data_IF_659292868111
#
_entry.id   IF_659292868111
#
_cell.length_a   1.000
_cell.length_b   1.000
_cell.length_c   1.000
_cell.angle_alpha   90.00
_cell.angle_beta   90.00
_cell.angle_gamma   90.00
#
_symmetry.space_group_name_H-M   'P 1'
#
loop_
_entity.id
_entity.type
_entity.pdbx_description
1 polymer ?
#
# COMPACT_ATOMS: atom_id res chain seq x y z
N UNK A 1 -2.13 -54.81 0.23
CA UNK A 1 -2.84 -53.74 -0.72
C UNK A 1 -2.60 -52.44 -0.14
N UNK A 2 -1.43 -51.72 -0.47
CA UNK A 2 -1.36 -50.38 0.32
C UNK A 2 -1.27 -49.17 -0.59
N UNK A 3 -2.54 -48.70 -0.99
CA UNK A 3 -2.37 -47.75 -1.52
C UNK A 3 -1.63 -46.23 -1.51
N UNK A 4 -0.97 -46.07 -1.85
CA UNK A 4 -0.30 -44.90 -1.35
C UNK A 4 -0.94 -43.63 -2.23
N UNK A 5 -1.74 -42.59 -1.61
CA UNK A 5 -2.18 -41.20 -2.15
C UNK A 5 -0.87 -40.23 -2.08
N UNK A 6 -0.48 -40.26 -3.22
CA UNK A 6 0.20 -39.06 -3.80
C UNK A 6 -0.48 -37.91 -3.82
N UNK A 7 -0.51 -37.18 -3.27
CA UNK A 7 -0.93 -35.63 -3.31
C UNK A 7 -0.22 -34.75 -4.12
N UNK A 8 -0.56 -34.82 -5.52
CA UNK A 8 -0.11 -34.06 -6.65
C UNK A 8 -0.15 -32.66 -5.81
N UNK A 9 0.23 -31.93 -5.42
CA UNK A 9 0.20 -30.48 -5.12
C UNK A 9 0.70 -30.11 -6.77
N UNK A 10 0.06 -29.16 -7.28
CA UNK A 10 0.46 -28.15 -8.81
C UNK A 10 1.97 -27.54 -8.53
N UNK A 11 2.14 -27.42 -9.85
CA UNK A 11 4.00 -26.71 -10.55
C UNK A 11 4.82 -25.91 -9.12
N UNK A 12 5.88 -26.48 -9.48
CA UNK A 12 6.63 -26.35 -8.51
C UNK A 12 6.94 -24.55 -8.54
N UNK A 13 6.47 -24.00 -9.25
CA UNK A 13 7.06 -22.42 -9.95
C UNK A 13 6.79 -21.49 -8.47
N UNK A 14 5.29 -21.81 -8.47
CA UNK A 14 4.44 -21.17 -7.84
C UNK A 14 4.80 -21.30 -6.15
N UNK A 15 5.58 -22.28 -5.57
CA UNK A 15 6.24 -22.68 -4.31
C UNK A 15 7.56 -22.36 -4.31
N UNK A 16 8.36 -22.31 -4.93
CA UNK A 16 9.25 -21.44 -5.13
C UNK A 16 9.28 -20.00 -5.24
N UNK A 17 8.17 -19.62 -5.71
CA UNK A 17 7.79 -17.93 -5.64
C UNK A 17 7.34 -17.61 -4.30
N UNK A 18 6.99 -18.08 -3.38
CA UNK A 18 6.50 -18.24 -2.04
C UNK A 18 7.76 -18.19 -0.74
N UNK A 19 8.83 -19.25 -1.37
CA UNK A 19 10.05 -18.83 -0.75
C UNK A 19 11.04 -18.02 -1.29
N UNK A 20 10.41 -17.01 -1.76
CA UNK A 20 11.46 -16.02 -2.32
C UNK A 20 11.22 -14.52 -1.30
N UNK A 21 10.00 -14.55 -0.99
CA UNK A 21 9.77 -13.25 -0.26
C UNK A 21 9.43 -13.49 1.75
N UNK A 22 9.97 -12.45 2.27
CA UNK A 22 9.80 -12.52 3.77
C UNK A 22 8.37 -12.54 4.14
N UNK A 23 7.71 -12.54 3.65
CA UNK A 23 6.01 -12.70 4.01
C UNK A 23 5.42 -14.27 3.55
N UNK A 24 5.14 -14.68 4.75
CA UNK A 24 5.05 -16.49 4.41
C UNK A 24 3.22 -16.49 5.09
N UNK A 25 2.66 -16.74 3.69
CA UNK A 25 1.35 -16.70 3.52
C UNK A 25 1.07 -18.86 4.50
N UNK A 26 1.69 -20.05 4.60
CA UNK A 26 1.06 -21.02 4.70
C UNK A 26 0.12 -21.04 5.76
N UNK A 27 0.28 -20.67 7.05
CA UNK A 27 -0.66 -20.36 7.60
C UNK A 27 -1.59 -19.80 7.11
N UNK A 28 -1.71 -19.06 6.60
CA UNK A 28 -3.11 -18.63 5.78
C UNK A 28 -3.90 -18.93 4.72
N UNK A 29 -3.05 -19.89 3.87
CA UNK A 29 -3.56 -20.86 2.73
C UNK A 29 -3.89 -22.20 3.54
N UNK A 30 -3.41 -22.61 5.07
CA UNK A 30 -3.76 -24.10 5.28
C UNK A 30 -4.85 -23.51 6.28
N UNK A 31 -5.03 -22.35 6.40
CA UNK A 31 -6.30 -22.23 7.83
C UNK A 31 -7.23 -21.05 7.18
N UNK A 32 -6.72 -19.69 6.31
CA UNK A 32 -7.13 -18.71 6.40
C UNK A 32 -8.13 -18.56 5.05
N UNK A 33 -7.95 -19.24 4.26
CA UNK A 33 -8.54 -19.61 2.73
C UNK A 33 -9.66 -19.61 2.87
N UNK A 34 -10.75 -18.88 2.09
CA UNK A 34 -12.56 -19.27 2.09
C UNK A 34 -12.70 -20.45 0.47
N UNK A 35 -13.64 -20.61 1.20
CA UNK A 35 -13.98 -21.97 0.03
C UNK A 35 -13.84 -21.40 -1.23
N UNK A 36 -15.08 -20.43 -1.77
CA UNK A 36 -14.73 -19.79 -3.03
C UNK A 36 -13.61 -19.12 -3.39
N UNK A 37 -12.67 -19.03 -2.87
CA UNK A 37 -11.41 -18.17 -3.34
C UNK A 37 -10.35 -19.43 -2.58
N UNK A 38 -9.95 -21.05 -3.31
CA UNK A 38 -9.49 -21.51 -2.57
C UNK A 38 -7.96 -21.18 -2.89
N UNK A 39 -7.38 -20.66 -4.04
CA UNK A 39 -5.98 -19.90 -4.62
C UNK A 39 -5.80 -18.40 -4.37
N UNK A 40 -5.37 -18.00 -3.76
CA UNK A 40 -5.70 -16.33 -2.87
C UNK A 40 -3.99 -16.02 -3.63
N UNK A 41 -4.05 -15.01 -4.36
CA UNK A 41 -3.18 -14.53 -4.94
C UNK A 41 -2.17 -13.64 -3.67
N UNK A 42 -1.25 -14.30 -4.02
CA UNK A 42 0.19 -13.99 -2.75
C UNK A 42 0.43 -12.23 -3.51
N UNK A 43 0.49 -12.05 -4.11
CA UNK A 43 0.85 -10.28 -4.41
C UNK A 43 0.04 -9.44 -4.14
N UNK A 44 -1.44 -9.83 -3.86
CA UNK A 44 -2.69 -9.39 -3.57
C UNK A 44 -2.22 -9.25 -1.95
N UNK A 45 -2.22 -10.17 -1.37
CA UNK A 45 -1.79 -10.53 0.17
C UNK A 45 -0.57 -9.63 0.61
N UNK A 46 0.44 -9.34 -0.08
CA UNK A 46 1.16 -8.71 0.13
C UNK A 46 0.75 -7.28 0.12
N UNK A 47 0.69 -6.91 -1.09
CA UNK A 47 0.11 -5.39 -1.39
C UNK A 47 -1.13 -5.40 -0.08
N UNK A 48 -2.24 -6.30 0.21
CA UNK A 48 -2.80 -5.58 1.24
C UNK A 48 -2.24 -5.82 3.00
N UNK A 49 -1.60 -6.03 2.89
CA UNK A 49 -0.66 -5.57 4.12
C UNK A 49 -0.29 -4.70 4.38
N UNK A 50 0.61 -4.55 3.20
CA UNK A 50 1.35 -2.76 2.79
C UNK A 50 0.10 -2.06 3.05
N UNK A 51 -1.40 -1.74 2.64
CA UNK A 51 -2.27 -1.36 2.83
C UNK A 51 -2.85 -0.78 4.02
N UNK A 52 -2.72 -1.88 4.49
CA UNK A 52 -3.77 -2.02 6.15
C UNK A 52 -2.64 -1.52 7.20
N UNK A 53 -0.93 -1.18 6.64
CA UNK A 53 -0.12 -1.10 7.98
C UNK A 53 -0.84 0.53 7.75
N UNK A 54 -0.37 1.06 6.54
CA UNK A 54 -0.82 2.40 5.91
C UNK A 54 -1.98 3.28 6.87
N UNK A 55 -3.24 2.80 6.54
CA UNK A 55 -4.57 2.94 6.44
C UNK A 55 -5.70 2.05 7.09
N UNK A 56 -5.05 1.18 7.88
CA UNK A 56 -5.95 0.10 8.58
C UNK A 56 -6.02 0.19 10.32
N UNK A 57 -7.25 -0.16 10.68
CA UNK A 57 -7.47 -0.37 12.26
C UNK A 57 -7.79 -1.16 12.51
N UNK A 58 -6.83 -2.08 13.45
CA UNK A 58 -7.37 -2.96 14.72
C UNK A 58 -8.41 -2.46 15.85
N UNK A 59 -9.44 -2.88 15.92
CA UNK A 59 -10.60 -2.42 16.98
C UNK A 59 -11.10 -3.34 18.34
N UNK A 60 -10.88 -2.46 18.85
CA UNK A 60 -11.38 -3.43 20.28
C UNK A 60 -12.60 -2.64 20.86
N UNK A 61 -14.19 -3.01 21.24
CA UNK A 61 -14.97 -1.91 21.88
C UNK A 61 -15.84 -3.20 22.93
N UNK A 62 -16.08 -2.48 23.52
CA UNK A 62 -17.48 -3.04 24.75
C UNK A 62 -18.57 -2.98 24.35
N UNK A 63 -19.45 -4.24 23.84
CA UNK A 63 -20.82 -3.93 23.90
C UNK A 63 -21.85 -3.81 25.12
N UNK A 64 -22.90 -3.91 24.55
CA UNK A 64 -24.18 -3.22 25.95
C UNK A 64 -24.10 -4.43 26.99
N UNK A 65 -23.64 -5.51 26.36
CA UNK A 65 -23.34 -6.54 27.96
C UNK A 65 -22.52 -6.87 27.99
N UNK A 66 -21.31 -6.09 28.31
CA UNK A 66 -19.60 -5.39 29.06
C UNK A 66 -18.77 -6.18 28.14
N UNK A 67 -19.35 -7.23 27.02
CA UNK A 67 -18.69 -8.11 26.67
C UNK A 67 -18.01 -7.33 25.01
N UNK A 68 -15.81 -7.69 25.55
CA UNK A 68 -15.18 -7.49 24.07
C UNK A 68 -15.71 -8.14 22.97
N UNK A 69 -15.58 -7.10 21.97
CA UNK A 69 -15.73 -6.93 20.47
C UNK A 69 -14.71 -6.88 19.50
N UNK A 70 -14.40 -7.46 18.15
CA UNK A 70 -13.15 -7.10 17.86
C UNK A 70 -13.79 -7.01 16.54
N UNK A 71 -13.05 -6.22 16.01
CA UNK A 71 -13.02 -5.51 14.42
C UNK A 71 -11.84 -5.11 13.56
N UNK A 72 -11.78 -5.04 12.03
CA UNK A 72 -10.67 -4.58 11.51
C UNK A 72 -12.01 -3.89 10.20
N UNK A 73 -11.28 -2.87 10.16
CA UNK A 73 -11.65 -1.23 9.54
C UNK A 73 -10.49 -0.91 8.52
N UNK A 74 -11.03 -0.57 7.28
CA UNK A 74 -10.47 0.33 6.73
C UNK A 74 -11.58 1.53 6.01
N UNK A 75 -11.31 2.66 6.04
CA UNK A 75 -12.00 3.89 5.74
C UNK A 75 -11.54 4.77 4.38
N UNK A 76 -12.24 4.83 3.24
CA UNK A 76 -11.72 5.50 2.38
C UNK A 76 -12.87 5.84 1.56
N UNK A 77 -12.04 7.01 0.16
CA UNK A 77 -12.95 7.79 -0.50
C UNK A 77 -13.58 6.65 -2.05
N UNK A 78 -11.88 5.94 -2.06
CA UNK A 78 -12.42 4.87 -3.43
C UNK A 78 -12.84 3.89 -3.08
N UNK A 79 -14.24 3.54 -3.05
CA UNK A 79 -15.07 2.52 -3.17
C UNK A 79 -14.32 1.61 -4.01
N UNK A 80 -14.65 1.76 -5.41
CA UNK A 80 -13.83 0.80 -6.06
C UNK A 80 -12.72 -0.15 -5.59
N UNK A 81 -11.91 0.56 -4.97
CA UNK A 81 -10.65 0.29 -4.23
C UNK A 81 -11.15 -0.76 -3.15
N UNK A 82 -12.01 -0.27 -2.42
CA UNK A 82 -13.15 -1.46 -1.36
C UNK A 82 -13.58 -2.18 -1.98
N UNK A 83 -14.26 -2.45 -3.08
CA UNK A 83 -14.81 -3.70 -3.13
C UNK A 83 -13.54 -4.34 -3.87
N UNK A 84 -12.14 -4.00 -4.32
CA UNK A 84 -11.36 -4.68 -5.16
C UNK A 84 -10.78 -5.59 -3.84
N UNK A 85 -10.49 -4.81 -2.47
CA UNK A 85 -10.36 -5.53 -1.22
C UNK A 85 -11.37 -6.71 -0.74
N UNK A 86 -12.32 -6.22 -0.75
CA UNK A 86 -13.22 -7.53 -0.51
C UNK A 86 -13.51 -8.60 -1.60
N UNK A 87 -13.35 -8.60 -2.55
CA UNK A 87 -13.49 -9.42 -3.53
C UNK A 87 -12.05 -9.98 -3.55
N UNK A 88 -11.08 -9.35 -3.52
CA UNK A 88 -9.75 -10.35 -3.24
C UNK A 88 -9.21 -11.04 -1.76
N UNK A 89 -10.04 -10.42 -0.98
CA UNK A 89 -10.34 -11.62 0.29
C UNK A 89 -10.89 -12.29 0.19
N UNK A 90 -12.35 -12.15 -0.37
CA UNK A 90 -13.44 -13.47 -0.40
C UNK A 90 -14.37 -12.62 0.24
N UNK A 91 -14.17 -11.81 1.26
CA UNK A 91 -15.20 -11.81 2.53
C UNK A 91 -14.86 -10.29 3.10
N UNK A 92 -16.21 -9.70 3.82
CA UNK A 92 -16.16 -8.58 4.81
C UNK A 92 -17.21 -7.91 3.91
N UNK A 93 -17.56 -6.53 4.58
CA UNK A 93 -18.79 -5.53 4.55
C UNK A 93 -18.26 -4.34 4.07
N UNK A 94 -18.77 -4.11 2.82
CA UNK A 94 -18.53 -2.14 2.52
C UNK A 94 -19.98 -2.21 3.20
N UNK A 95 -20.20 -0.82 3.71
CA UNK A 95 -20.98 0.42 4.24
C UNK A 95 -20.45 1.95 3.42
N UNK A 96 -21.01 2.22 3.16
CA UNK A 96 -21.01 3.73 2.67
C UNK A 96 -21.21 4.89 4.23
N UNK A 97 -20.39 6.07 4.38
CA UNK A 97 -20.35 6.47 5.42
C UNK A 97 -20.40 7.97 4.90
N UNK A 98 -22.28 8.54 5.20
CA UNK A 98 -22.29 9.74 4.70
C UNK A 98 -22.65 10.61 6.04
N UNK A 99 -21.50 11.71 6.37
CA UNK A 99 -21.51 12.49 7.50
C UNK A 99 -22.45 14.08 6.90
N UNK A 100 -23.25 14.93 7.20
CA UNK A 100 -23.90 16.05 6.99
C UNK A 100 -22.67 17.08 6.88
N UNK A 101 -22.92 17.03 5.42
CA UNK A 101 -22.04 18.40 4.62
C UNK A 101 -20.43 18.19 4.57
N UNK A 102 -20.38 16.39 4.49
CA UNK A 102 -19.03 15.55 4.45
C UNK A 102 -18.91 15.29 2.73
N UNK A 103 -17.79 14.90 2.56
CA UNK A 103 -17.46 13.75 1.39
C UNK A 103 -18.03 12.42 1.72
N UNK A 104 -18.60 11.24 0.72
CA UNK A 104 -18.86 10.18 1.07
C UNK A 104 -17.49 9.24 0.99
N UNK A 105 -17.51 8.68 2.26
CA UNK A 105 -16.50 7.76 2.77
C UNK A 105 -17.07 5.99 2.60
N UNK A 106 -16.34 5.46 2.44
CA UNK A 106 -16.33 3.51 2.44
C UNK A 106 -15.74 3.00 3.34
N UNK A 107 -16.45 2.47 4.00
CA UNK A 107 -15.60 1.47 5.42
C UNK A 107 -15.86 0.07 4.37
N UNK A 108 -14.65 -0.61 4.83
CA UNK A 108 -14.76 -2.02 4.36
C UNK A 108 -14.29 -2.55 5.96
N UNK A 109 -15.50 -3.57 6.24
CA UNK A 109 -15.21 -3.87 7.76
C UNK A 109 -14.78 -5.49 7.88
N UNK A 110 -14.42 -6.39 8.64
CA UNK A 110 -14.69 -7.31 9.42
C UNK A 110 -14.66 -7.53 10.87
N UNK A 111 -16.48 -8.31 11.27
CA UNK A 111 -15.87 -8.08 12.37
C UNK A 111 -16.86 -9.92 13.10
N UNK A 112 -16.75 -10.12 12.04
CA UNK A 112 -17.47 -12.25 12.27
C UNK A 112 -15.96 -12.57 12.46
N UNK A 113 -16.30 -13.26 13.75
CA UNK A 113 -15.72 -14.43 14.23
C UNK A 113 -14.85 -15.23 13.19
N UNK A 114 -15.38 -16.16 12.39
CA UNK A 114 -14.43 -16.72 11.37
C UNK A 114 -13.20 -15.83 10.20
N UNK A 115 -14.08 -14.40 9.61
CA UNK A 115 -13.24 -13.75 9.12
C UNK A 115 -12.15 -13.24 9.37
N UNK A 116 -12.55 -12.64 10.94
CA UNK A 116 -11.47 -12.00 12.01
C UNK A 116 -10.36 -13.62 12.00
N UNK A 117 -10.69 -14.47 12.44
CA UNK A 117 -9.52 -15.71 12.24
C UNK A 117 -8.82 -15.72 11.30
N UNK A 118 -9.36 -15.58 9.99
CA UNK A 118 -8.70 -15.40 8.71
C UNK A 118 -7.41 -14.84 8.86
N UNK A 119 -7.99 -13.21 9.45
CA UNK A 119 -7.36 -12.39 9.34
C UNK A 119 -6.08 -12.42 10.11
N UNK A 120 -6.44 -13.19 11.63
CA UNK A 120 -5.31 -13.34 12.46
C UNK A 120 -4.17 -13.75 11.44
N UNK A 121 -4.51 -15.18 10.66
CA UNK A 121 -3.57 -15.96 9.99
C UNK A 121 -2.88 -15.15 8.69
N UNK A 122 -3.46 -14.52 8.48
CA UNK A 122 -2.32 -13.92 7.45
C UNK A 122 -1.86 -12.36 7.77
N UNK A 123 -2.08 -11.97 9.24
CA UNK A 123 -1.22 -10.60 9.65
C UNK A 123 -0.23 -11.35 10.36
N UNK A 124 -0.46 -12.18 11.24
CA UNK A 124 0.41 -13.02 12.36
C UNK A 124 1.78 -13.95 11.42
N UNK A 125 2.82 -13.03 12.16
CA UNK A 125 4.45 -13.08 11.19
C UNK A 125 4.39 -12.05 9.89
N UNK A 126 3.43 -11.48 9.53
CA UNK A 126 3.75 -10.59 8.16
C UNK A 126 3.52 -9.53 8.47
N UNK A 127 3.29 -8.43 9.40
CA UNK A 127 3.46 -7.44 9.71
C UNK A 127 5.08 -6.97 9.68
N UNK A 128 4.79 -5.78 8.92
CA UNK A 128 6.76 -4.91 9.16
C UNK A 128 6.78 -3.73 9.77
N UNK A 129 5.63 -2.75 10.17
CA UNK A 129 5.63 -1.63 10.81
C UNK A 129 5.94 -1.95 12.43
N UNK A 130 6.47 -1.60 13.37
CA UNK A 130 6.64 -1.82 14.63
C UNK A 130 5.07 -1.43 15.40
N UNK A 131 4.94 -0.43 15.02
CA UNK A 131 3.14 0.02 15.26
C UNK A 131 2.44 -0.86 15.55
N UNK A 132 2.12 -1.42 13.51
CA UNK A 132 0.94 -2.57 13.82
C UNK A 132 1.63 -3.74 14.30
N UNK A 133 3.03 -3.97 14.71
CA UNK A 133 3.09 -5.39 15.29
C UNK A 133 2.46 -5.31 16.53
N UNK A 134 2.96 -4.01 17.32
CA UNK A 134 2.26 -3.71 18.74
C UNK A 134 0.87 -3.92 19.00
N UNK A 135 -0.15 -3.17 17.73
CA UNK A 135 -1.25 -2.91 17.72
C UNK A 135 -2.04 -4.49 17.95
N UNK A 136 -1.59 -5.14 16.96
CA UNK A 136 -1.63 -6.54 16.47
C UNK A 136 -1.58 -7.53 17.71
N UNK A 137 -0.32 -7.51 18.49
CA UNK A 137 0.41 -8.41 19.70
C UNK A 137 -1.07 -8.11 20.60
N UNK A 138 -0.96 -6.96 21.10
CA UNK A 138 -2.31 -6.71 21.87
C UNK A 138 -3.74 -6.99 21.81
N UNK A 139 -4.15 -6.76 19.99
CA UNK A 139 -5.28 -6.90 20.07
C UNK A 139 -5.49 -8.49 19.68
N UNK A 140 -4.68 -9.72 19.47
CA UNK A 140 -4.82 -10.88 19.40
C UNK A 140 -4.78 -11.73 20.62
N UNK A 141 -3.96 -10.58 21.66
CA UNK A 141 -4.09 -11.49 23.11
C UNK A 141 -5.19 -11.25 24.05
N UNK A 142 -6.16 -9.97 23.47
CA UNK A 142 -7.39 -9.78 24.04
C UNK A 142 -8.33 -10.40 23.20
N UNK A 143 -8.12 -11.07 22.17
CA UNK A 143 -9.20 -11.24 21.48
C UNK A 143 -8.94 -13.16 21.29
N UNK A 144 -8.06 -13.89 22.50
CA UNK A 144 -7.60 -14.73 22.61
C UNK A 144 -8.38 -15.19 24.45
N UNK A 145 -8.12 -13.69 24.68
CA UNK A 145 -9.04 -14.43 26.21
C UNK A 145 -10.28 -14.30 25.76
N UNK A 146 -11.26 -13.41 25.01
CA UNK A 146 -12.23 -13.06 25.16
C UNK A 146 -13.04 -14.92 24.29
N UNK A 147 -12.19 -14.76 23.25
CA UNK A 147 -13.24 -16.13 22.49
C UNK A 147 -12.36 -17.65 23.12
N UNK A 148 -11.55 -17.59 23.77
CA UNK A 148 -11.02 -18.60 24.24
C UNK A 148 -10.27 -19.63 23.45
N UNK A 149 -9.26 -18.88 22.40
CA UNK A 149 -8.26 -19.17 21.70
C UNK A 149 -6.77 -19.24 21.81
N UNK A 150 -5.79 -19.70 21.44
CA UNK A 150 -4.55 -19.85 21.58
C UNK A 150 -3.34 -19.31 20.26
N UNK A 151 -4.05 -18.19 20.09
CA UNK A 151 -3.12 -17.75 18.60
C UNK A 151 -1.75 -17.23 19.29
N UNK A 152 -0.58 -17.76 19.24
CA UNK A 152 0.79 -17.10 19.83
C UNK A 152 1.30 -16.01 18.80
N UNK A 153 1.32 -14.66 18.84
CA UNK A 153 1.97 -13.75 18.29
C UNK A 153 3.51 -13.94 17.77
N UNK A 154 3.62 -14.35 16.43
CA UNK A 154 4.77 -14.66 15.70
C UNK A 154 5.94 -13.57 15.75
N UNK A 155 6.52 -12.90 16.83
CA UNK A 155 7.60 -12.09 16.38
C UNK A 155 8.81 -11.86 15.52
N UNK A 156 8.12 -11.93 14.09
CA UNK A 156 8.82 -12.55 13.10
C UNK A 156 9.30 -10.24 12.41
N UNK A 157 10.44 -9.96 12.01
CA UNK A 157 10.50 -8.59 11.80
C UNK A 157 11.12 -8.86 10.23
N UNK A 158 9.72 -9.30 9.08
CA UNK A 158 9.70 -8.89 7.51
C UNK A 158 10.35 -7.66 7.27
N UNK A 159 11.37 -7.41 6.49
CA UNK A 159 11.97 -6.11 5.45
C UNK A 159 11.37 -5.80 4.45
N UNK A 160 11.30 -4.41 4.04
CA UNK A 160 10.48 -3.85 3.05
C UNK A 160 11.91 -4.22 1.87
N UNK A 161 11.52 -4.25 0.63
CA UNK A 161 12.67 -4.88 -0.48
C UNK A 161 11.54 -5.23 -1.91
N UNK A 162 12.52 -5.00 -3.03
CA UNK A 162 11.53 -4.71 -3.91
C UNK A 162 11.15 -6.17 -4.82
N UNK A 163 11.01 -7.15 -4.37
CA UNK A 163 10.60 -8.67 -4.10
C UNK A 163 9.05 -8.89 -3.91
N UNK A 164 8.16 -7.80 -3.36
CA UNK A 164 7.01 -8.26 -2.82
C UNK A 164 6.65 -7.12 -3.00
N UNK A 165 5.21 -7.00 -3.35
CA UNK A 165 3.78 -5.73 -3.62
C UNK A 165 3.87 -5.14 -1.90
N UNK A 166 4.45 -4.77 -0.71
CA UNK A 166 3.91 -4.50 0.37
C UNK A 166 4.10 -3.18 0.44
N UNK A 167 5.06 -2.53 -0.16
CA UNK A 167 5.21 -1.40 -0.47
C UNK A 167 4.50 -0.39 -1.77
N UNK A 168 3.97 -1.52 -2.43
CA UNK A 168 2.85 -0.98 -3.08
C UNK A 168 1.89 -0.48 -2.16
N UNK A 169 1.05 -1.39 -1.69
CA UNK A 169 0.02 -1.19 -0.62
C UNK A 169 -0.08 0.02 0.11
N UNK A 170 1.40 -0.16 0.61
CA UNK A 170 1.66 1.03 1.80
C UNK A 170 1.84 2.57 0.96
N UNK A 171 2.29 2.41 -0.33
CA UNK A 171 2.54 3.73 -0.95
C UNK A 171 0.95 3.74 -1.45
N UNK A 172 0.04 3.65 -1.69
CA UNK A 172 -1.65 3.45 -1.79
C UNK A 172 -2.19 4.76 -1.03
N UNK A 173 -1.70 4.83 0.35
CA UNK A 173 -2.17 5.47 0.91
C UNK A 173 -1.54 7.21 1.27
N UNK A 174 -0.37 6.93 1.72
CA UNK A 174 0.89 7.74 1.69
C UNK A 174 1.32 8.70 0.74
N UNK A 175 1.76 8.14 -0.18
CA UNK A 175 2.61 8.41 -1.35
C UNK A 175 1.90 9.55 -2.27
N UNK A 176 2.99 10.47 -2.61
CA UNK A 176 2.28 11.19 -3.60
C UNK A 176 3.61 11.49 -5.10
N UNK A 177 2.34 12.11 -5.90
CA UNK A 177 2.99 12.55 -7.16
C UNK A 177 3.14 13.88 -7.32
N UNK A 178 4.10 14.76 -7.68
CA UNK A 178 3.81 16.40 -7.84
C UNK A 178 4.46 16.66 -8.60
N UNK A 179 4.12 17.21 -9.49
CA UNK A 179 5.29 17.89 -11.30
C UNK A 179 4.48 19.57 -10.75
N UNK A 180 5.26 20.23 -11.61
CA UNK A 180 5.46 21.49 -10.95
C UNK A 180 4.96 21.97 -13.18
N UNK A 181 3.70 22.56 -12.56
CA UNK A 181 2.92 23.53 -14.19
C UNK A 181 3.15 24.25 -15.10
N UNK A 182 4.00 25.48 -13.88
CA UNK A 182 4.93 26.10 -14.48
C UNK A 182 6.17 26.35 -14.82
N UNK A 183 6.66 26.48 -15.89
CA UNK A 183 8.51 26.92 -16.97
C UNK A 183 8.77 25.66 -17.53
N UNK A 184 7.71 25.06 -17.71
CA UNK A 184 8.14 23.37 -17.99
C UNK A 184 9.33 23.64 -19.51
N UNK A 185 9.18 24.61 -19.95
CA UNK A 185 10.21 24.68 -21.43
C UNK A 185 11.10 25.77 -20.41
N UNK A 186 12.01 25.37 -20.68
CA UNK A 186 13.17 26.05 -20.75
C UNK A 186 14.17 26.74 -21.99
N UNK A 187 14.42 28.22 -21.86
CA UNK A 187 15.28 28.51 -23.29
C UNK A 187 16.88 28.29 -22.73
N UNK A 188 17.92 27.59 -23.45
CA UNK A 188 18.94 27.63 -23.01
C UNK A 188 19.85 29.17 -23.99
N UNK A 189 21.31 29.33 -23.48
CA UNK A 189 21.64 30.51 -23.89
C UNK A 189 22.05 30.70 -25.56
N UNK A 190 22.14 29.80 -26.18
CA UNK A 190 21.94 29.29 -27.27
C UNK A 190 20.82 29.16 -28.23
N UNK A 191 19.78 29.98 -27.57
CA UNK A 191 18.46 29.91 -28.08
C UNK A 191 17.68 28.78 -27.90
N UNK A 192 18.14 27.90 -28.25
CA UNK A 192 17.62 26.28 -28.06
C UNK A 192 16.59 25.92 -26.84
N UNK A 193 15.35 24.95 -27.59
CA UNK A 193 14.69 24.99 -26.26
C UNK A 193 14.45 23.34 -25.61
N UNK A 194 14.65 23.17 -24.52
CA UNK A 194 14.54 22.01 -23.67
C UNK A 194 12.87 22.17 -22.60
N UNK A 195 12.73 20.68 -22.18
CA UNK A 195 11.62 20.35 -21.81
C UNK A 195 12.62 21.17 -20.05
N UNK A 196 11.57 21.51 -18.96
CA UNK A 196 12.56 21.93 -17.63
C UNK A 196 11.60 21.31 -16.95
N UNK A 197 11.19 19.63 -16.50
CA UNK A 197 10.27 18.98 -15.72
C UNK A 197 10.73 18.83 -14.96
N UNK A 198 10.18 19.75 -13.42
CA UNK A 198 10.50 19.46 -12.16
C UNK A 198 9.26 18.63 -11.42
N UNK A 199 10.12 17.17 -10.88
CA UNK A 199 8.50 16.44 -9.92
C UNK A 199 9.48 16.00 -8.89
N UNK A 200 8.52 15.87 -8.28
CA UNK A 200 8.48 14.55 -7.10
C UNK A 200 8.12 13.58 -6.97
N UNK A 201 8.41 12.33 -6.13
CA UNK A 201 7.83 11.44 -5.43
C UNK A 201 7.92 12.03 -4.07
N UNK A 202 7.36 11.56 -3.53
CA UNK A 202 7.30 11.90 -2.04
C UNK A 202 6.17 10.80 -1.13
N UNK A 203 6.62 10.32 -0.30
CA UNK A 203 5.60 9.62 1.21
C UNK A 203 5.03 10.99 2.95
N UNK A 204 4.24 11.34 3.09
CA UNK A 204 4.18 11.92 4.20
C UNK A 204 3.42 10.95 5.01
N UNK A 205 3.85 10.61 6.54
CA UNK A 205 3.64 9.92 7.08
C UNK A 205 3.83 10.40 8.80
N UNK A 206 2.46 10.34 9.39
CA UNK A 206 2.99 11.35 11.06
C UNK A 206 3.42 10.33 12.15
N UNK A 207 4.31 9.22 12.15
CA UNK A 207 4.79 8.35 12.71
C UNK A 207 5.88 7.98 11.92
N UNK A 208 6.73 6.43 12.12
CA UNK A 208 7.07 5.74 11.06
C UNK A 208 8.58 6.52 10.49
N UNK A 209 9.37 7.35 11.34
CA UNK A 209 10.40 7.94 10.93
C UNK A 209 11.28 6.76 10.54
N UNK A 210 11.33 5.56 11.60
CA UNK A 210 12.11 4.57 10.93
C UNK A 210 11.89 3.41 9.67
N UNK A 211 10.68 3.61 9.01
CA UNK A 211 10.62 2.90 7.77
C UNK A 211 10.64 3.71 6.66
N UNK A 212 10.52 5.23 6.70
CA UNK A 212 10.84 6.14 5.77
C UNK A 212 12.18 5.84 5.85
N UNK A 213 13.36 6.03 6.58
CA UNK A 213 14.77 5.81 6.44
C UNK A 213 15.03 4.31 5.78
N UNK A 214 14.65 3.05 6.11
CA UNK A 214 14.20 2.32 5.39
C UNK A 214 14.40 2.40 3.69
N UNK A 215 13.12 2.93 3.59
CA UNK A 215 12.72 3.69 2.44
C UNK A 215 13.28 4.92 1.48
N UNK A 216 14.05 5.18 2.53
CA UNK A 216 15.42 6.33 1.79
C UNK A 216 16.43 5.67 1.32
N UNK A 217 16.99 4.37 2.01
CA UNK A 217 18.15 3.81 1.71
C UNK A 217 17.58 3.01 0.42
N UNK A 218 16.50 2.04 0.31
CA UNK A 218 16.38 1.25 -0.69
C UNK A 218 15.86 1.96 -2.10
N UNK A 219 15.50 2.80 -1.85
CA UNK A 219 15.36 3.91 -3.26
C UNK A 219 16.49 5.10 -3.23
N UNK A 220 17.58 4.93 -2.64
CA UNK A 220 18.58 5.88 -2.57
C UNK A 220 18.66 7.08 -2.44
N UNK A 221 17.49 7.47 -2.04
CA UNK A 221 16.80 8.95 -2.10
C UNK A 221 18.29 9.59 -1.01
N UNK A 222 18.74 10.95 -1.24
CA UNK A 222 19.56 11.44 -0.61
C UNK A 222 19.15 12.66 0.56
N UNK A 223 18.22 13.40 -0.02
CA UNK A 223 17.11 13.96 0.55
C UNK A 223 17.21 13.37 2.19
N UNK A 224 17.14 14.81 3.70
CA UNK A 224 17.10 14.40 4.75
C UNK A 224 15.25 14.34 4.85
N UNK A 225 14.85 13.48 5.85
CA UNK A 225 13.75 13.63 6.08
C UNK A 225 13.68 14.52 7.04
N UNK A 226 12.20 15.70 6.71
CA UNK A 226 12.11 17.05 7.37
C UNK A 226 10.71 16.79 7.73
N UNK A 227 10.23 17.73 9.15
CA UNK A 227 8.49 17.85 9.36
C UNK A 227 8.29 18.70 8.39
N UNK A 228 6.73 19.06 8.12
CA UNK A 228 6.09 19.25 7.69
C UNK A 228 4.61 19.66 8.69
N UNK A 229 3.82 20.64 8.56
CA UNK A 229 1.95 20.46 8.93
C UNK A 229 1.17 20.69 7.74
N UNK A 230 0.01 20.25 8.62
CA UNK A 230 -0.84 20.14 7.24
C UNK A 230 -1.88 21.52 6.94
N UNK A 231 -1.08 22.67 7.39
CA UNK A 231 -1.55 24.16 7.31
C UNK A 231 -2.91 24.24 7.92
N UNK A 232 -3.30 23.17 8.77
CA UNK A 232 -4.75 23.37 9.26
C UNK A 232 -4.47 23.03 10.65
N UNK A 233 -3.60 22.46 10.76
CA UNK A 233 -3.50 21.62 12.36
C UNK A 233 -2.28 21.60 12.72
N UNK A 234 -1.81 21.89 14.50
CA UNK A 234 -0.57 22.14 14.84
C UNK A 234 0.00 20.64 14.61
N UNK A 235 -0.23 19.60 13.92
CA UNK A 235 0.08 18.36 14.01
C UNK A 235 1.68 18.34 12.71
N UNK A 236 2.43 17.34 13.17
CA UNK A 236 4.08 17.61 12.70
C UNK A 236 3.73 16.14 11.85
N UNK A 237 3.97 16.05 10.63
CA UNK A 237 4.10 15.09 9.84
C UNK A 237 5.77 14.91 9.23
N UNK A 238 6.43 13.51 9.29
CA UNK A 238 7.41 13.05 8.70
C UNK A 238 7.06 12.89 7.14
N UNK A 239 8.16 13.89 6.20
CA UNK A 239 8.10 13.78 4.95
C UNK A 239 9.88 13.24 4.38
N UNK A 240 9.32 12.06 3.70
CA UNK A 240 10.76 11.99 2.59
C UNK A 240 10.14 12.54 1.22
N UNK A 241 10.60 12.91 0.26
CA UNK A 241 10.62 13.57 -1.13
C UNK A 241 11.94 13.19 -1.84
N UNK A 242 11.44 12.88 -2.99
CA UNK A 242 13.08 12.97 -3.98
C UNK A 242 12.46 13.32 -5.62
N UNK A 243 13.27 14.27 -6.04
CA UNK A 243 13.60 14.71 -7.63
C UNK A 243 14.54 13.85 -8.44
N UNK A 244 15.00 13.09 -7.90
CA UNK A 244 15.67 12.12 -8.21
C UNK A 244 15.57 11.72 -9.82
N UNK A 245 16.53 11.98 -10.86
CA UNK A 245 15.70 10.85 -12.32
C UNK A 245 16.34 9.34 -11.52
N UNK A 246 17.51 8.84 -11.04
CA UNK A 246 17.54 7.75 -10.57
C UNK A 246 16.92 6.92 -9.80
N UNK A 247 16.24 7.79 -8.22
CA UNK A 247 15.49 7.23 -7.59
C UNK A 247 13.83 7.15 -8.31
N UNK A 248 13.38 7.73 -9.36
CA UNK A 248 12.63 8.03 -9.76
C UNK A 248 11.96 5.98 -10.55
N UNK A 249 13.39 6.57 -11.55
CA UNK A 249 13.22 4.88 -12.03
C UNK A 249 13.40 3.69 -11.71
N UNK A 250 14.09 3.55 -10.36
CA UNK A 250 13.80 2.68 -9.22
C UNK A 250 12.43 2.57 -8.76
N UNK A 251 11.51 3.69 -8.48
CA UNK A 251 10.18 4.35 -8.25
C UNK A 251 9.49 3.34 -9.09
N UNK A 252 9.74 3.74 -10.67
CA UNK A 252 8.91 3.13 -11.75
C UNK A 252 8.79 1.71 -12.07
N UNK A 253 10.71 0.85 -12.12
CA UNK A 253 10.71 -0.34 -12.23
C UNK A 253 9.83 -1.13 -10.90
N UNK A 254 9.73 -1.24 -9.79
CA UNK A 254 8.80 -1.16 -8.73
C UNK A 254 7.40 -1.48 -9.08
N UNK A 255 6.97 -0.13 -9.25
CA UNK A 255 5.85 0.53 -9.36
C UNK A 255 4.97 -0.71 -10.90
N UNK A 256 5.96 -0.90 -11.75
CA UNK A 256 4.99 -1.36 -12.71
C UNK A 256 5.13 -2.99 -12.43
N UNK A 257 5.92 -3.77 -11.82
CA UNK A 257 6.03 -4.84 -10.99
C UNK A 257 4.83 -5.11 -10.09
N UNK A 258 4.75 -4.30 -9.55
CA UNK A 258 3.32 -4.44 -8.41
C UNK A 258 3.35 -2.82 -8.37
N UNK A 259 1.57 -3.30 -9.30
CA UNK A 259 0.90 -1.64 -9.68
C UNK A 259 0.43 -1.73 -8.00
N UNK A 260 -0.15 0.01 -8.14
CA UNK A 260 -1.36 0.14 -7.76
C UNK A 260 -2.84 -0.62 -7.81
N UNK A 261 -3.40 -0.55 -6.83
CA UNK A 261 -5.14 -1.04 -6.95
C UNK A 261 -5.78 0.00 -7.04
N UNK A 262 -5.97 1.03 -6.47
CA UNK A 262 -6.91 2.02 -6.27
C UNK A 262 -6.88 3.30 -7.78
N UNK A 263 -7.13 4.28 -7.47
CA UNK A 263 -6.91 5.79 -8.36
C UNK A 263 -5.36 6.15 -8.31
N UNK A 264 -4.91 5.65 -7.32
CA UNK A 264 -3.30 6.03 -7.56
C UNK A 264 -2.54 5.83 -8.88
N UNK A 265 -3.23 4.22 -9.20
CA UNK A 265 -2.47 4.04 -10.45
C UNK A 265 -2.65 4.86 -11.67
N UNK A 266 -4.10 5.47 -12.12
CA UNK A 266 -3.79 6.86 -12.54
C UNK A 266 -2.78 7.64 -12.72
N UNK A 267 -2.84 8.12 -11.37
CA UNK A 267 -2.11 9.24 -11.21
C UNK A 267 -0.54 8.47 -11.62
N UNK A 268 0.19 7.35 -11.06
CA UNK A 268 1.47 6.42 -10.86
C UNK A 268 1.32 6.74 -12.74
N UNK A 269 0.77 6.59 -13.53
CA UNK A 269 0.75 6.16 -14.83
C UNK A 269 0.87 7.33 -15.63
N UNK A 270 0.20 8.67 -15.28
CA UNK A 270 -0.01 10.06 -16.17
C UNK A 270 1.93 10.61 -15.62
N UNK A 271 2.28 10.48 -14.28
CA UNK A 271 3.73 10.67 -13.84
C UNK A 271 4.64 10.07 -14.32
N UNK A 272 4.65 8.96 -14.62
CA UNK A 272 5.45 7.96 -15.16
C UNK A 272 5.81 8.40 -17.10
N UNK A 273 4.46 8.96 -17.37
CA UNK A 273 4.45 9.32 -18.74
C UNK A 273 4.96 10.84 -18.90
N UNK A 274 4.51 11.42 -17.96
CA UNK A 274 5.72 13.10 -17.94
C UNK A 274 7.21 12.58 -17.54
N UNK A 275 7.21 11.66 -16.71
CA UNK A 275 9.23 11.62 -15.86
C UNK A 275 9.82 11.45 -17.70
N UNK A 276 8.64 10.72 -18.79
CA UNK A 276 9.66 10.10 -20.08
C UNK A 276 9.89 11.59 -20.89
N UNK A 277 9.39 12.68 -20.75
CA UNK A 277 9.85 14.10 -20.86
C UNK A 277 11.21 14.30 -20.49
N UNK A 278 11.91 13.89 -19.34
CA UNK A 278 13.18 14.05 -18.88
C UNK A 278 14.31 13.61 -19.28
N UNK A 279 14.06 12.19 -19.99
CA UNK A 279 14.57 10.78 -20.56
C UNK A 279 14.79 10.67 -21.77
N UNK A 280 13.68 11.25 -22.58
CA UNK A 280 13.51 11.30 -24.47
C UNK A 280 13.41 12.63 -24.59
N UNK A 281 13.83 12.54 -25.92
CA UNK A 281 13.94 13.96 -26.47
C UNK A 281 12.57 14.30 -27.58
N UNK A 282 11.72 14.75 -27.32
CA UNK A 282 10.40 14.94 -28.16
C UNK A 282 10.89 16.64 -28.73
N UNK A 283 10.03 17.08 -29.91
CA UNK A 283 9.81 18.18 -30.37
C UNK A 283 9.42 19.02 -29.61
N UNK A 284 9.98 20.52 -29.29
CA UNK A 284 9.04 21.46 -28.95
C UNK A 284 8.22 22.27 -29.68
N UNK A 285 7.24 21.92 -29.45
CA UNK A 285 5.93 22.95 -30.68
C UNK A 285 4.43 23.59 -29.72
N UNK A 286 4.40 24.58 -29.74
CA UNK A 286 3.22 24.71 -29.59
C UNK A 286 2.19 23.55 -28.79
N UNK A 287 1.91 22.86 -30.09
CA UNK A 287 1.24 22.04 -29.61
C UNK A 287 1.46 20.90 -28.46
N UNK A 288 2.51 20.09 -28.37
CA UNK A 288 3.03 19.31 -27.71
C UNK A 288 3.51 20.28 -26.06
N UNK A 289 3.32 21.47 -26.05
CA UNK A 289 3.57 22.00 -24.50
C UNK A 289 1.83 22.17 -23.94
N UNK A 290 1.00 22.71 -24.94
CA UNK A 290 -0.37 22.61 -24.50
C UNK A 290 -0.49 20.88 -23.95
N UNK A 291 -0.13 20.19 -24.91
CA UNK A 291 -0.29 18.50 -24.41
C UNK A 291 0.26 17.93 -23.06
N UNK A 292 1.40 18.94 -22.85
CA UNK A 292 2.35 18.49 -21.81
C UNK A 292 1.50 18.74 -20.27
N UNK A 293 1.31 20.38 -20.85
CA UNK A 293 0.09 21.21 -19.69
C UNK A 293 -0.96 20.21 -19.06
N UNK A 294 -1.54 19.63 -19.86
CA UNK A 294 -2.99 18.94 -19.85
C UNK A 294 -2.74 17.46 -19.08
N UNK A 295 -1.40 16.93 -19.53
CA UNK A 295 -1.46 15.62 -18.56
C UNK A 295 -0.38 15.98 -17.83
N UNK A 296 0.07 17.57 -17.33
CA UNK A 296 0.46 17.64 -15.71
C UNK A 296 -0.47 17.90 -14.52
N UNK A 297 -1.68 18.97 -15.33
CA UNK A 297 -2.71 18.89 -14.79
C UNK A 297 -3.54 17.51 -14.22
N UNK A 298 -3.31 17.06 -15.62
CA UNK A 298 -4.10 15.55 -15.10
C UNK A 298 -3.57 14.42 -13.92
N UNK A 299 -2.13 14.94 -13.37
CA UNK A 299 -1.27 14.15 -12.06
C UNK A 299 -2.06 15.25 -11.21
N UNK A 300 -2.70 15.97 -10.74
CA UNK A 300 -3.29 16.62 -9.79
C UNK A 300 -4.50 15.99 -8.66
#
# INVERSE_FOLDING_TARGET
MTISNKLEIGSSETTREILLTQLNFKNYIRFGRVQHKPNPNPIFLEWFIGFFEADGCFLKWVDQNQKNRFGLEITQKDVQLMYKIRTGLGFGKITEIRKQNNPIYWRYSVYDLKNLTRLIWLFNGNLITVKKQKQFQIWVAEFNKRYNSDFLFLDTKPEICFKNAWLSGFFERDAGFWVQSKNIVRVNKDKSQAYNIKMKFYITQRDEKVLLNQIKHLFQIPSNIYQITNGSVTEKYNRLETSLLKSHLLLIQYLTKYPFLGKRQILFNRWKRVLGYRTKKYPITKKSIIKLQRLILDTK
#
